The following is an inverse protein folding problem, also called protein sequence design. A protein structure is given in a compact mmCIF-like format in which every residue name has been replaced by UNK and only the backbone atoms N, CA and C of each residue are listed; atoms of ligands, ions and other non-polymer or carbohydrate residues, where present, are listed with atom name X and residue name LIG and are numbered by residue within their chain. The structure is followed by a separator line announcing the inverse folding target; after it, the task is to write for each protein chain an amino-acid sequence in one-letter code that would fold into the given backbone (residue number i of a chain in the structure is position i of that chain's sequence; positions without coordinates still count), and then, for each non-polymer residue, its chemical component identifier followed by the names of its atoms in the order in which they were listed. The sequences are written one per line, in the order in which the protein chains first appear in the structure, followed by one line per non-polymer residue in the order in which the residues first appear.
data_IF_200074370849
#
_entry.id   IF_200074370849
#
_cell.length_a   1.000
_cell.length_b   1.000
_cell.length_c   1.000
_cell.angle_alpha   90.00
_cell.angle_beta   90.00
_cell.angle_gamma   90.00
#
_symmetry.space_group_name_H-M   'P 1'
#
loop_
_entity.id
_entity.type
_entity.pdbx_description
1 polymer ?
#
# COMPACT_ATOMS: atom_id res chain seq x y z
N UNK A 1 19.99 -5.16 -17.48
CA UNK A 1 18.85 -4.29 -17.70
C UNK A 1 17.43 -4.82 -17.23
N UNK A 2 17.55 -6.12 -17.69
CA UNK A 2 16.52 -7.24 -17.61
C UNK A 2 16.64 -7.86 -16.24
N UNK A 3 17.35 -7.78 -15.38
CA UNK A 3 18.12 -8.37 -14.41
C UNK A 3 18.21 -7.40 -13.07
N UNK A 4 17.99 -6.10 -13.45
CA UNK A 4 17.79 -4.95 -12.38
C UNK A 4 16.49 -4.55 -12.56
N UNK A 5 15.03 -4.71 -13.58
CA UNK A 5 13.80 -4.61 -13.42
C UNK A 5 13.39 -6.20 -12.84
N UNK A 6 13.86 -6.77 -12.66
CA UNK A 6 13.33 -7.75 -11.53
C UNK A 6 14.14 -8.10 -10.59
N UNK A 7 15.10 -8.08 -10.22
CA UNK A 7 15.63 -7.46 -8.79
C UNK A 7 15.11 -6.79 -7.92
N UNK A 8 14.47 -5.83 -8.97
CA UNK A 8 14.13 -4.23 -7.85
C UNK A 8 12.63 -4.84 -7.90
N UNK A 9 11.51 -5.50 -8.52
CA UNK A 9 10.34 -6.13 -8.20
C UNK A 9 10.33 -6.98 -7.66
N UNK A 10 11.18 -7.91 -7.78
CA UNK A 10 11.17 -9.20 -6.33
C UNK A 10 11.66 -8.34 -4.73
N UNK A 11 12.17 -7.67 -5.14
CA UNK A 11 12.58 -7.03 -3.45
C UNK A 11 11.34 -5.78 -3.15
N UNK A 12 10.69 -5.03 -3.77
CA UNK A 12 10.10 -3.92 -3.64
C UNK A 12 8.37 -3.78 -4.43
N UNK A 13 7.84 -4.88 -4.95
CA UNK A 13 7.05 -4.83 -5.68
C UNK A 13 6.02 -5.10 -4.49
N UNK A 14 6.50 -5.68 -3.44
CA UNK A 14 5.05 -5.86 -2.36
C UNK A 14 4.86 -4.90 -1.70
N UNK A 15 5.74 -4.19 -1.66
CA UNK A 15 5.90 -3.17 -0.95
C UNK A 15 5.36 -1.61 -1.47
N UNK A 16 5.38 -2.12 -2.66
CA UNK A 16 4.51 -0.42 -3.98
C UNK A 16 2.76 -1.17 -4.28
N UNK A 17 2.87 -2.29 -4.16
CA UNK A 17 1.55 -2.64 -4.34
C UNK A 17 0.65 -2.48 -2.84
N UNK A 18 0.88 -2.62 -1.70
CA UNK A 18 0.36 -2.45 -0.61
C UNK A 18 -0.13 -0.90 -0.90
N UNK A 19 1.08 -0.38 -1.02
CA UNK A 19 0.95 1.37 -0.94
C UNK A 19 0.11 1.34 -1.88
N UNK A 20 -0.07 1.28 -3.22
CA UNK A 20 -1.48 1.23 -4.04
C UNK A 20 -2.61 0.60 -3.25
N UNK A 21 -2.39 -0.12 -3.15
CA UNK A 21 -3.77 -0.81 -2.38
C UNK A 21 -4.40 0.20 -1.34
N UNK A 22 -3.44 1.01 -0.76
CA UNK A 22 -4.10 1.73 0.48
C UNK A 22 -4.78 2.79 -0.06
N UNK A 23 -4.31 3.17 -1.33
CA UNK A 23 -4.59 4.35 -1.84
C UNK A 23 -5.79 4.11 -2.98
N UNK A 24 -6.11 3.06 -3.68
CA UNK A 24 -6.95 2.64 -4.91
C UNK A 24 -7.79 1.68 -4.25
N UNK A 25 -7.89 1.21 -3.25
CA UNK A 25 -9.05 0.11 -3.08
C UNK A 25 -9.06 -1.10 -3.85
N UNK A 26 -7.98 -1.04 -4.90
CA UNK A 26 -8.81 -2.06 -6.18
C UNK A 26 -7.41 -2.97 -6.34
N UNK A 27 -7.69 -4.12 -6.22
CA UNK A 27 -6.89 -4.96 -6.40
C UNK A 27 -6.21 -4.99 -7.97
N UNK A 28 -6.91 -4.66 -9.00
CA UNK A 28 -6.54 -4.94 -10.21
C UNK A 28 -5.51 -3.72 -10.43
N UNK A 29 -6.07 -2.57 -10.22
CA UNK A 29 -5.83 -1.23 -9.87
C UNK A 29 -4.40 -1.40 -9.54
N UNK A 30 -4.59 -1.70 -8.33
CA UNK A 30 -3.14 -1.66 -8.04
C UNK A 30 -2.09 -2.27 -8.67
N UNK A 31 -2.11 -3.71 -9.19
CA UNK A 31 -1.04 -4.29 -9.43
C UNK A 31 -0.77 -3.45 -11.29
N UNK A 32 -1.68 -3.11 -11.38
CA UNK A 32 -1.82 -2.28 -12.98
C UNK A 32 -0.40 -0.92 -12.75
N UNK A 33 -1.02 -0.56 -11.93
CA UNK A 33 -0.30 0.89 -11.08
C UNK A 33 1.20 0.40 -10.74
N UNK A 34 1.66 -0.95 -10.04
CA UNK A 34 2.72 -0.97 -9.33
C UNK A 34 3.30 -1.88 -10.91
N UNK A 35 3.37 -2.27 -11.39
CA UNK A 35 3.85 -2.35 -12.72
C UNK A 35 4.40 -1.61 -13.70
N UNK A 36 3.43 -0.21 -13.91
CA UNK A 36 3.81 0.96 -14.09
C UNK A 36 4.55 1.84 -13.49
N UNK A 37 4.64 1.68 -12.34
CA UNK A 37 5.75 2.28 -11.22
C UNK A 37 6.92 1.59 -11.46
N UNK A 38 7.73 0.19 -11.48
CA UNK A 38 8.41 -0.11 -11.61
C UNK A 38 9.23 -0.09 -13.20
N UNK A 39 8.15 0.24 -14.15
CA UNK A 39 8.76 0.46 -15.54
C UNK A 39 9.26 1.85 -15.82
N UNK A 40 8.36 2.75 -15.05
CA UNK A 40 9.23 4.09 -14.99
C UNK A 40 10.33 4.20 -14.18
N UNK A 41 10.36 3.54 -13.25
CA UNK A 41 11.54 3.70 -12.05
C UNK A 41 13.16 3.01 -12.70
N UNK A 42 12.82 2.06 -13.51
CA UNK A 42 13.67 1.33 -14.53
C UNK A 42 14.13 2.73 -15.68
N UNK A 43 13.06 2.98 -16.26
CA UNK A 43 13.41 3.92 -17.58
C UNK A 43 14.22 5.28 -16.63
N UNK A 44 13.80 5.88 -15.36
CA UNK A 44 14.71 7.00 -14.57
C UNK A 44 15.54 6.57 -13.44
N UNK A 45 16.49 5.25 -13.91
CA UNK A 45 16.93 4.72 -12.69
C UNK A 45 17.77 5.95 -12.58
N UNK A 46 18.55 6.61 -13.53
CA UNK A 46 19.65 7.44 -13.78
C UNK A 46 19.49 9.03 -12.20
N UNK A 47 17.72 9.07 -12.14
CA UNK A 47 17.35 10.11 -11.13
C UNK A 47 17.52 9.93 -9.92
N UNK A 48 17.49 8.46 -9.78
CA UNK A 48 17.32 7.95 -8.53
C UNK A 48 18.67 8.35 -7.48
N UNK A 49 19.42 9.42 -6.85
CA UNK A 49 20.11 10.16 -6.45
C UNK A 49 20.73 9.35 -5.19
N UNK A 50 19.72 8.28 -4.47
CA UNK A 50 20.05 8.05 -3.26
C UNK A 50 20.31 8.54 -1.99
N UNK A 51 19.11 10.01 -2.14
CA UNK A 51 19.17 10.78 -1.12
C UNK A 51 18.11 10.25 -0.33
N UNK A 52 17.07 9.28 -0.63
CA UNK A 52 16.23 8.40 -0.11
C UNK A 52 16.32 7.32 -0.58
N UNK A 53 16.00 6.26 0.19
CA UNK A 53 15.81 4.55 0.10
C UNK A 53 15.11 4.20 -0.67
N UNK A 54 15.22 3.40 -1.93
CA UNK A 54 14.08 2.54 -2.85
C UNK A 54 13.28 3.12 -3.17
N UNK A 55 12.82 1.90 -1.88
CA UNK A 55 11.46 2.08 -1.58
C UNK A 55 10.52 3.51 -1.18
N UNK A 56 11.18 4.03 -0.66
CA UNK A 56 10.76 5.53 -0.58
C UNK A 56 10.05 5.89 -2.37
N UNK A 57 11.45 6.38 -2.85
CA UNK A 57 11.80 6.19 -4.42
C UNK A 57 10.28 5.70 -4.83
N UNK A 58 10.20 4.35 -5.26
CA UNK A 58 9.44 3.97 -5.88
C UNK A 58 8.13 4.49 -5.41
N UNK A 59 7.45 4.51 -3.79
CA UNK A 59 6.52 4.83 -3.05
C UNK A 59 6.31 6.11 -4.25
N UNK A 60 7.26 7.44 -4.15
CA UNK A 60 6.66 8.83 -4.89
C UNK A 60 6.49 8.26 -6.06
N UNK A 61 6.72 7.66 -6.74
CA UNK A 61 6.18 7.95 -8.21
C UNK A 61 4.92 6.61 -8.06
N UNK A 62 4.85 6.20 -7.29
CA UNK A 62 3.41 5.22 -7.19
C UNK A 62 2.41 6.25 -7.22
N UNK A 63 2.70 7.06 -5.90
CA UNK A 63 1.30 7.97 -5.43
C UNK A 63 1.09 9.52 -6.90
N UNK A 64 2.14 9.47 -7.05
CA UNK A 64 2.24 9.96 -8.69
C UNK A 64 1.48 9.93 -9.80
N UNK A 65 1.79 8.52 -9.92
CA UNK A 65 0.75 7.43 -10.98
C UNK A 65 -0.79 8.04 -10.61
N UNK A 66 -0.85 7.62 -9.43
CA UNK A 66 -2.37 7.19 -8.78
C UNK A 66 -2.64 8.42 -9.03
N UNK A 67 -2.32 9.85 -8.35
CA UNK A 67 -3.04 10.99 -9.10
C UNK A 67 -3.13 11.37 -9.80
N UNK A 68 -2.19 11.02 -11.13
CA UNK A 68 -2.60 11.02 -12.59
C UNK A 68 -3.33 10.36 -12.91
N UNK A 69 -4.13 9.60 -12.73
CA UNK A 69 -5.14 8.35 -12.62
C UNK A 69 -6.23 8.82 -12.18
N UNK A 70 -6.44 9.19 -11.13
CA UNK A 70 -7.99 10.13 -10.12
C UNK A 70 -7.81 11.51 -11.26
N UNK A 71 -7.14 11.94 -11.49
CA UNK A 71 -7.35 12.90 -12.29
C UNK A 71 -8.00 12.67 -14.01
N UNK A 72 -7.52 11.39 -14.78
CA UNK A 72 -8.14 11.10 -15.64
C UNK A 72 -9.30 10.73 -15.63
N UNK A 73 -9.71 9.73 -14.49
CA UNK A 73 -11.24 8.92 -14.23
C UNK A 73 -11.80 9.47 -13.00
N UNK A 74 -11.97 10.52 -12.60
CA UNK A 74 -12.81 10.78 -11.56
C UNK A 74 -13.71 9.98 -10.65
N UNK A 75 -13.84 8.30 -10.92
CA UNK A 75 -14.88 7.88 -10.66
C UNK A 75 -13.99 6.82 -9.40
N UNK A 76 -15.03 6.73 -8.53
CA UNK A 76 -15.03 6.14 -7.13
C UNK A 76 -15.42 4.63 -7.44
N UNK A 77 -14.22 3.86 -7.61
CA UNK A 77 -14.74 2.07 -7.32
C UNK A 77 -15.04 2.27 -6.08
N UNK A 78 -16.22 1.09 -6.13
CA UNK A 78 -17.26 0.95 -5.04
C UNK A 78 -16.27 0.30 -4.04
N UNK A 79 -15.82 0.78 -2.80
CA UNK A 79 -15.27 -0.61 -2.30
C UNK A 79 -15.51 -1.77 -1.36
N UNK A 80 -16.84 -1.69 -1.64
CA UNK A 80 -17.78 -3.31 -1.83
C UNK A 80 -17.61 -4.30 -3.06
N UNK A 81 -17.19 -3.70 -4.08
CA UNK A 81 -16.18 -4.18 -5.07
C UNK A 81 -15.43 -4.93 -5.24
N UNK A 82 -14.45 -4.15 -4.72
CA UNK A 82 -12.93 -4.18 -4.15
C UNK A 82 -12.88 -5.50 -3.03
N UNK A 83 -13.67 -5.15 -2.12
CA UNK A 83 -13.50 -6.18 -0.78
C UNK A 83 -14.38 -7.83 -1.15
N UNK A 84 -15.28 -7.43 -2.74
CA UNK A 84 -15.80 -8.94 -3.11
C UNK A 84 -15.00 -9.95 -3.77
N UNK A 85 -14.08 -8.89 -4.60
CA UNK A 85 -13.27 -9.92 -5.44
C UNK A 85 -12.39 -10.76 -4.74
N UNK A 86 -12.92 -12.20 -5.49
CA UNK A 86 -12.45 -13.56 -4.10
C UNK A 86 -11.27 -13.70 -5.28
N UNK A 87 -9.65 -14.41 -4.44
CA UNK A 87 -8.71 -14.66 -5.33
C UNK A 87 -9.03 -15.54 -5.31
N UNK A 88 -8.84 -16.22 -6.68
CA UNK A 88 -9.00 -18.14 -6.65
C UNK A 88 -8.55 -18.88 -5.92
N UNK A 89 -9.42 -19.70 -5.33
CA UNK A 89 -9.15 -21.06 -4.99
C UNK A 89 -8.37 -21.46 -4.06
N UNK A 90 -8.91 -21.63 -2.83
CA UNK A 90 -8.00 -22.14 -1.31
C UNK A 90 -9.36 -21.97 -0.69
N UNK A 91 -9.88 -23.74 -0.48
CA UNK A 91 -11.22 -24.52 0.45
C UNK A 91 -11.11 -24.24 2.02
N UNK A 92 -10.06 -24.25 2.15
CA UNK A 92 -9.53 -24.75 3.65
C UNK A 92 -10.32 -23.50 4.75
N UNK A 93 -10.81 -23.82 5.72
CA UNK A 93 -11.18 -23.29 7.26
C UNK A 93 -10.54 -22.07 7.50
N UNK A 94 -9.18 -22.65 7.25
CA UNK A 94 -8.14 -21.70 8.12
C UNK A 94 -8.22 -20.43 6.72
N UNK A 95 -8.38 -20.25 5.43
CA UNK A 95 -7.54 -19.83 4.15
C UNK A 95 -8.93 -18.52 4.71
N UNK A 96 -10.42 -19.31 3.98
CA UNK A 96 -11.45 -18.84 4.61
C UNK A 96 -11.20 -17.45 5.93
N UNK A 97 -10.92 -18.14 6.90
CA UNK A 97 -10.89 -17.41 7.97
C UNK A 97 -9.82 -16.51 8.21
N UNK A 98 -9.01 -15.94 7.62
CA UNK A 98 -7.74 -15.45 7.17
C UNK A 98 -8.52 -14.38 5.70
N UNK A 99 -9.21 -14.85 5.48
CA UNK A 99 -9.64 -13.75 4.09
C UNK A 99 -10.72 -12.99 4.80
N UNK A 100 -12.02 -13.57 5.85
CA UNK A 100 -12.60 -12.75 6.25
C UNK A 100 -11.60 -11.57 7.44
N UNK A 101 -10.92 -12.15 8.22
CA UNK A 101 -10.04 -11.21 8.52
C UNK A 101 -9.20 -10.48 8.49
N UNK A 102 -8.56 -10.54 7.04
CA UNK A 102 -8.14 -9.82 6.20
C UNK A 102 -9.32 -8.70 5.49
N UNK A 103 -9.71 -8.88 5.28
CA UNK A 103 -11.34 -8.35 4.43
C UNK A 103 -11.65 -7.51 5.57
N UNK A 104 -11.45 -7.76 6.72
CA UNK A 104 -12.15 -6.61 8.26
C UNK A 104 -11.48 -5.75 8.13
N UNK A 105 -9.99 -5.99 8.26
CA UNK A 105 -8.90 -5.07 8.15
C UNK A 105 -8.75 -4.24 7.02
N UNK A 106 -9.34 -4.70 6.30
CA UNK A 106 -9.26 -3.13 4.81
C UNK A 106 -10.61 -3.01 5.32
N UNK A 107 -11.81 -3.17 5.40
CA UNK A 107 -12.61 -2.49 5.54
C UNK A 107 -12.60 -1.65 6.43
N UNK A 108 -11.97 -1.95 7.78
CA UNK A 108 -11.70 -0.47 8.54
C UNK A 108 -10.21 0.41 8.33
N UNK A 109 -9.94 -0.15 7.81
CA UNK A 109 -8.30 0.39 6.74
C UNK A 109 -9.17 1.26 5.79
N UNK A 110 -9.97 1.34 4.96
CA UNK A 110 -11.00 2.45 4.16
C UNK A 110 -11.33 3.62 4.67
N UNK A 111 -11.74 3.08 6.37
CA UNK A 111 -12.52 4.56 7.05
C UNK A 111 -11.73 5.39 8.00
N UNK A 112 -10.20 5.08 7.86
CA UNK A 112 -8.96 5.52 8.26
C UNK A 112 -8.73 6.58 7.49
N UNK A 113 -8.90 8.08 8.39
CA UNK A 113 -7.96 9.32 7.22
C UNK A 113 -6.95 9.13 6.89
N UNK A 114 -6.04 10.07 6.14
CA UNK A 114 -4.49 9.79 6.15
C UNK A 114 -4.19 10.53 7.08
N UNK A 115 -2.99 10.42 7.71
CA UNK A 115 -1.80 9.73 7.17
C UNK A 115 -2.27 8.59 7.62
N UNK A 116 -3.22 8.18 8.46
CA UNK A 116 -2.83 6.84 9.03
C UNK A 116 -3.39 5.63 8.82
N UNK A 117 -3.64 5.82 7.46
CA UNK A 117 -4.11 4.83 6.77
C UNK A 117 -2.86 4.36 6.14
N UNK A 118 -2.17 5.41 4.85
CA UNK A 118 -1.16 4.96 4.63
C UNK A 118 0.08 4.38 5.03
N UNK A 119 0.56 5.21 6.80
CA UNK A 119 1.51 4.49 7.36
C UNK A 119 0.78 3.33 7.87
N UNK A 120 0.11 2.97 8.18
CA UNK A 120 -0.22 1.29 8.42
C UNK A 120 -0.33 0.59 7.01
N UNK A 121 -1.03 0.73 6.34
CA UNK A 121 -0.58 -0.15 5.34
C UNK A 121 0.80 -0.45 4.68
N UNK A 122 1.58 0.68 4.68
CA UNK A 122 3.05 0.59 4.45
C UNK A 122 3.61 -0.11 5.26
N UNK A 123 3.92 -0.67 6.76
CA UNK A 123 4.38 -1.08 8.06
C UNK A 123 4.02 -1.82 8.20
N UNK A 124 2.24 -2.62 7.99
CA UNK A 124 1.60 -3.90 8.55
C UNK A 124 1.91 -4.46 7.32
N UNK A 125 1.22 -4.03 6.11
CA UNK A 125 0.92 -4.97 5.55
C UNK A 125 2.29 -4.93 4.21
N UNK A 126 3.52 -3.79 4.00
CA UNK A 126 3.98 -3.54 3.01
C UNK A 126 5.69 -3.79 3.64
N UNK A 127 5.55 -3.75 4.68
CA UNK A 127 7.11 -4.30 5.59
C UNK A 127 7.99 -3.25 5.20
N UNK A 128 7.64 -1.56 5.40
CA UNK A 128 8.61 -0.74 5.37
C UNK A 128 8.48 -0.02 6.36
N UNK A 129 10.23 -0.03 6.93
CA UNK A 129 10.32 0.55 8.46
C UNK A 129 9.87 1.85 8.29
N UNK A 130 9.46 1.91 10.10
CA UNK A 130 8.65 3.58 9.93
C UNK A 130 10.03 4.24 9.83
N UNK A 131 11.25 4.04 10.07
CA UNK A 131 12.01 5.49 9.46
C UNK A 131 11.96 5.59 8.05
N UNK A 132 11.47 4.76 7.06
CA UNK A 132 11.78 5.31 6.14
C UNK A 132 9.93 6.15 5.53
N UNK A 133 9.29 5.26 6.06
CA UNK A 133 7.98 6.16 6.17
C UNK A 133 7.85 7.73 6.91
N UNK A 134 8.52 7.74 7.84
CA UNK A 134 8.79 9.52 7.94
C UNK A 134 9.44 10.29 7.26
N UNK A 135 10.40 9.63 6.27
CA UNK A 135 11.47 10.07 5.37
C UNK A 135 10.01 10.22 3.95
N UNK A 136 9.28 9.56 3.78
CA UNK A 136 8.26 9.79 2.21
C UNK A 136 7.18 11.05 3.25
N UNK A 137 6.94 10.79 4.26
CA UNK A 137 5.87 12.03 4.77
C UNK A 137 6.90 13.00 4.85
N UNK A 138 7.88 13.37 4.81
CA UNK A 138 8.77 14.41 5.19
C UNK A 138 8.75 14.66 6.97
N UNK A 139 8.22 13.47 7.70
CA UNK A 139 7.67 14.21 8.93
C UNK A 139 9.36 13.45 9.97
N UNK A 140 9.02 13.06 11.48
CA UNK A 140 10.15 12.22 12.22
C UNK A 140 9.83 11.67 12.21
N UNK A 141 10.90 10.70 12.63
CA UNK A 141 10.87 9.32 13.06
C UNK A 141 9.81 9.03 14.55
N UNK A 142 9.57 9.78 15.21
CA UNK A 142 8.27 10.12 16.51
C UNK A 142 7.13 9.96 15.51
N UNK A 143 6.99 10.56 14.98
CA UNK A 143 5.74 11.14 14.22
C UNK A 143 4.89 9.33 13.40
N UNK A 144 6.10 8.65 12.82
CA UNK A 144 6.23 7.73 11.85
C UNK A 144 5.19 6.63 13.21
N UNK A 145 5.69 6.20 13.85
CA UNK A 145 5.58 5.66 15.10
C UNK A 145 4.32 5.48 15.78
N UNK A 146 4.20 7.43 16.39
CA UNK A 146 2.98 7.59 17.15
C UNK A 146 1.76 7.56 16.03
N UNK A 147 1.52 7.57 14.72
CA UNK A 147 0.49 7.75 13.66
C UNK A 147 0.37 6.12 13.33
N UNK A 148 1.52 5.53 13.41
CA UNK A 148 1.47 3.75 13.36
C UNK A 148 0.73 3.37 14.66
N UNK A 149 1.23 3.30 15.45
CA UNK A 149 -0.01 3.05 16.85
C UNK A 149 -0.88 3.15 16.70
N UNK A 150 -1.51 4.93 16.86
CA UNK A 150 -2.44 5.45 16.54
C UNK A 150 -3.55 4.49 15.67
N UNK A 151 -3.32 4.23 14.93
CA UNK A 151 -3.68 3.74 13.24
C UNK A 151 -3.99 2.36 13.77
N UNK A 152 -3.52 1.53 14.37
CA UNK A 152 -3.53 0.17 15.03
C UNK A 152 -4.34 0.10 15.93
N UNK A 153 -4.61 1.22 16.91
CA UNK A 153 -5.16 1.14 18.01
C UNK A 153 -6.88 1.55 17.78
N UNK A 154 -6.94 2.83 16.27
CA UNK A 154 -8.16 2.45 15.93
C UNK A 154 -8.84 1.23 15.18
N UNK A 155 -7.67 0.46 14.06
CA UNK A 155 -8.40 -0.54 13.96
C UNK A 155 -8.84 -1.62 14.91
N UNK A 156 -7.80 -2.15 15.80
CA UNK A 156 -8.08 -2.81 16.63
C UNK A 156 -9.34 -2.55 17.48
N UNK A 157 -9.58 -1.34 17.63
CA UNK A 157 -10.55 -0.89 18.72
C UNK A 157 -12.61 -1.38 17.97
N UNK A 158 -11.85 -1.02 16.46
CA UNK A 158 -13.22 -1.60 15.34
C UNK A 158 -13.50 -2.47 15.69
N UNK A 159 -12.22 -3.48 15.04
CA UNK A 159 -12.62 -4.58 15.43
C UNK A 159 -13.28 -5.55 16.22
N UNK A 160 -13.15 -4.93 17.48
CA UNK A 160 -13.38 -5.59 19.12
C UNK A 160 -14.71 -4.93 19.00
N UNK A 161 -15.20 -3.95 18.36
CA UNK A 161 -16.64 -3.44 18.64
C UNK A 161 -17.55 -4.31 17.55
N UNK A 162 -16.77 -5.06 16.41
CA UNK A 162 -17.82 -5.87 15.74
C UNK A 162 -18.29 -7.41 16.42
N UNK A 163 -17.47 -7.35 17.67
CA UNK A 163 -18.05 -8.85 18.54
C UNK A 163 -19.02 -8.66 18.62
#
# INVERSE_FOLDING_TARGET
MVSDFESIYQQYGKTVYFFLLSLTQNESLSEELTQETMCRAIMNIGAFRGESRMSVWLCQIAKNLYFEWQKKNKRNVPIEDALLAEPDGLDTEEALTRKETAHRILKHLHTLDDPYKEVFMLHALGDVPLKQISQLFGKSDSWARVTYYRAKAIITERLEGEE
#
